data_IF_116212207823
#
_entry.id   IF_116212207823
#
_cell.length_a   1.000
_cell.length_b   1.000
_cell.length_c   1.000
_cell.angle_alpha   90.00
_cell.angle_beta   90.00
_cell.angle_gamma   90.00
#
_symmetry.space_group_name_H-M   'P 1'
#
loop_
_entity.id
_entity.type
_entity.pdbx_description
1 polymer ?
#
# COMPACT_ATOMS: atom_id res chain seq x y z
N UNK A 1 -2.84 18.46 9.15
CA UNK A 1 -3.06 18.35 7.35
C UNK A 1 -3.74 17.07 7.23
N UNK A 2 -4.61 17.18 6.49
CA UNK A 2 -5.12 16.05 6.20
C UNK A 2 -4.79 15.17 5.65
N UNK A 3 -4.79 13.63 5.61
CA UNK A 3 -4.01 12.50 4.89
C UNK A 3 -5.14 11.75 4.61
N UNK A 4 -4.48 10.82 3.29
CA UNK A 4 -5.37 9.91 2.80
C UNK A 4 -5.08 8.66 3.28
N UNK A 5 -5.98 7.55 3.35
CA UNK A 5 -5.43 6.41 3.82
C UNK A 5 -5.70 5.53 2.84
N UNK A 6 -4.29 4.79 2.64
CA UNK A 6 -4.44 3.70 1.08
C UNK A 6 -5.06 2.16 1.50
N UNK A 7 -6.19 1.92 0.96
CA UNK A 7 -6.44 0.44 0.73
C UNK A 7 -5.44 -0.54 0.91
N UNK A 8 -5.81 -1.65 1.23
CA UNK A 8 -5.01 -3.15 1.22
C UNK A 8 -5.51 -2.85 -0.75
N UNK A 9 -4.31 -3.99 -1.11
CA UNK A 9 -4.49 -4.09 -2.59
C UNK A 9 -4.60 -3.22 -3.14
N UNK A 10 -4.19 -2.24 -3.24
CA UNK A 10 -4.18 -0.86 -4.01
C UNK A 10 -2.62 -0.94 -4.25
N UNK A 11 -2.14 0.04 -5.02
CA UNK A 11 -0.71 0.46 -5.46
C UNK A 11 0.51 0.90 -3.94
N UNK A 12 -0.57 1.81 -3.18
CA UNK A 12 -0.12 2.36 -2.11
C UNK A 12 0.44 1.07 -0.90
N UNK A 13 -0.29 0.28 -1.06
CA UNK A 13 0.17 -0.25 0.10
C UNK A 13 1.25 -1.91 -0.74
N UNK A 14 1.37 -1.49 -1.96
CA UNK A 14 1.88 -2.73 -2.31
C UNK A 14 4.06 -2.73 -2.14
N UNK A 15 4.30 -3.71 -2.14
CA UNK A 15 5.96 -3.30 -2.14
C UNK A 15 6.70 -2.83 -3.50
N UNK A 16 5.71 -2.76 -4.74
CA UNK A 16 6.54 -2.40 -5.60
C UNK A 16 6.11 -0.98 -6.09
N UNK A 17 5.75 -0.16 -5.18
CA UNK A 17 4.97 1.29 -5.23
C UNK A 17 6.61 2.30 -4.46
N UNK A 18 6.70 2.92 -5.15
CA UNK A 18 8.31 3.48 -4.71
C UNK A 18 7.68 5.10 -3.94
N UNK A 19 6.70 5.35 -4.17
CA UNK A 19 6.18 7.12 -3.65
C UNK A 19 6.19 6.88 -1.95
N UNK A 20 6.39 8.38 -2.19
CA UNK A 20 6.03 8.48 -0.28
C UNK A 20 4.38 7.68 0.82
N UNK A 21 4.97 7.44 1.61
CA UNK A 21 4.04 6.49 2.44
C UNK A 21 4.63 6.26 4.37
N UNK A 22 4.00 6.57 4.70
CA UNK A 22 4.26 5.89 6.34
C UNK A 22 3.16 5.03 6.88
N UNK A 23 3.13 4.18 7.59
CA UNK A 23 2.69 3.78 8.56
C UNK A 23 2.05 4.22 9.44
N UNK A 24 0.68 4.16 10.15
CA UNK A 24 0.26 4.71 11.15
C UNK A 24 0.45 4.07 12.46
N UNK A 25 0.26 4.37 13.50
CA UNK A 25 0.55 3.57 14.74
C UNK A 25 -0.15 2.53 15.10
N UNK A 26 -0.93 2.26 14.34
CA UNK A 26 -1.35 0.56 14.35
C UNK A 26 -0.39 -0.42 13.61
N UNK A 27 0.59 0.13 12.62
CA UNK A 27 1.24 -0.91 11.90
C UNK A 27 0.69 -1.57 10.46
N UNK A 28 -0.45 -1.20 10.57
CA UNK A 28 -1.60 -2.04 9.48
C UNK A 28 -2.21 -0.41 8.54
N UNK A 29 -2.19 0.51 9.02
CA UNK A 29 -2.90 1.55 8.21
C UNK A 29 -1.57 1.98 7.28
N UNK A 30 -2.14 2.23 5.97
CA UNK A 30 -0.85 3.07 5.15
C UNK A 30 -1.58 4.37 4.96
N UNK A 31 -0.56 5.34 5.54
CA UNK A 31 -1.00 6.84 5.43
C UNK A 31 -0.04 7.77 3.81
N UNK A 32 -1.05 8.36 3.46
CA UNK A 32 -0.20 9.06 2.38
C UNK A 32 -0.29 10.88 2.26
N UNK A 33 0.38 11.53 2.25
CA UNK A 33 0.11 13.35 1.61
C UNK A 33 -0.34 13.33 0.51
N UNK A 34 -2.23 14.07 1.21
CA UNK A 34 -2.58 14.00 -0.28
C UNK A 34 -2.34 14.79 -1.43
N UNK A 35 -1.36 16.15 -0.90
CA UNK A 35 -0.18 16.61 -2.41
C UNK A 35 0.86 15.90 -2.66
N UNK A 36 1.23 14.34 -2.33
CA UNK A 36 1.99 13.70 -2.86
C UNK A 36 1.98 12.21 -2.72
N UNK A 37 0.73 12.51 -3.03
CA UNK A 37 0.00 10.51 -2.97
C UNK A 37 0.43 9.45 -4.53
N UNK A 38 1.39 10.01 -5.21
CA UNK A 38 1.76 9.48 -6.31
C UNK A 38 2.92 8.82 -6.41
N UNK A 39 3.00 7.78 -6.54
CA UNK A 39 4.35 6.96 -6.76
C UNK A 39 4.22 5.94 -8.13
N UNK A 40 5.65 5.79 -9.04
CA UNK A 40 5.83 4.67 -9.62
C UNK A 40 5.83 3.46 -9.15
N UNK A 41 5.32 2.46 -10.23
CA UNK A 41 5.40 0.97 -9.64
C UNK A 41 6.67 0.68 -10.41
N UNK A 42 7.98 0.24 -9.79
CA UNK A 42 9.01 -0.25 -9.99
C UNK A 42 8.83 -1.45 -10.67
N UNK A 43 8.05 -2.60 -10.47
CA UNK A 43 8.04 -3.60 -10.73
C UNK A 43 6.68 -4.25 -11.49
N UNK A 44 6.25 -5.36 -12.26
CA UNK A 44 5.19 -5.61 -12.86
C UNK A 44 4.46 -4.74 -13.68
N UNK A 45 2.98 -4.99 -14.29
CA UNK A 45 2.30 -4.96 -15.58
C UNK A 45 2.37 -3.64 -15.70
N UNK A 46 2.67 -2.67 -14.68
CA UNK A 46 2.91 -0.82 -14.89
C UNK A 46 3.96 -0.88 -14.59
N UNK A 47 5.58 -1.01 -14.64
CA UNK A 47 7.05 -0.49 -14.33
C UNK A 47 6.66 0.63 -14.97
N UNK A 48 7.23 1.43 -14.05
CA UNK A 48 8.21 2.93 -14.38
C UNK A 48 6.63 3.78 -14.92
N UNK A 49 5.40 3.18 -14.49
CA UNK A 49 4.32 4.38 -14.38
C UNK A 49 3.85 5.07 -13.36
N UNK A 50 3.22 6.01 -12.95
CA UNK A 50 2.77 6.86 -12.14
C UNK A 50 1.27 6.10 -11.14
N UNK A 51 1.43 5.73 -10.40
CA UNK A 51 0.22 5.06 -9.36
C UNK A 51 -0.04 5.35 -8.39
N UNK A 52 -1.39 6.11 -8.10
CA UNK A 52 -2.27 6.67 -7.18
C UNK A 52 -2.76 5.11 -5.92
N UNK A 53 -3.45 6.03 -4.57
CA UNK A 53 -3.83 5.04 -4.13
C UNK A 53 -5.46 4.36 -4.73
N UNK A 54 -5.98 5.28 -5.73
CA UNK A 54 -7.17 4.40 -6.02
C UNK A 54 -6.71 3.23 -7.32
N UNK A 55 -4.99 2.93 -7.32
CA UNK A 55 -4.81 1.95 -8.54
C UNK A 55 -5.03 1.07 -8.05
N UNK A 56 -4.40 -0.26 -9.05
CA UNK A 56 -4.40 -1.30 -8.62
C UNK A 56 -3.52 -2.23 -9.47
N UNK A 57 -2.91 -3.30 -9.65
CA UNK A 57 -2.27 -4.43 -10.43
C UNK A 57 -2.91 -5.71 -9.83
N UNK A 58 -2.90 -6.34 -10.48
CA UNK A 58 -3.35 -7.71 -10.05
C UNK A 58 -2.13 -8.55 -9.88
N UNK A 59 -0.96 -7.96 -9.95
CA UNK A 59 0.27 -8.46 -9.32
C UNK A 59 0.62 -7.88 -7.76
N UNK A 60 -0.34 -7.74 -7.16
CA UNK A 60 0.15 -6.79 -5.79
C UNK A 60 0.93 -7.72 -4.81
N UNK A 61 1.66 -7.11 -4.48
CA UNK A 61 2.50 -7.75 -3.70
C UNK A 61 2.48 -6.87 -2.00
N UNK A 62 1.68 -7.61 -0.50
CA UNK A 62 1.90 -6.45 0.27
C UNK A 62 3.48 -5.83 0.60
N UNK A 63 3.29 -4.81 1.41
CA UNK A 63 4.31 -4.04 1.44
C UNK A 63 4.82 -4.41 3.03
N UNK A 64 6.28 -4.99 3.04
CA UNK A 64 6.32 -5.80 4.54
C UNK A 64 6.59 -5.23 5.18
N UNK A 65 6.26 -4.01 5.63
CA UNK A 65 6.13 -3.09 6.85
C UNK A 65 4.90 -2.98 7.33
N UNK A 66 3.99 -3.71 7.09
CA UNK A 66 2.60 -3.55 6.86
C UNK A 66 2.61 -5.19 8.15
N UNK A 67 1.92 -4.67 9.21
CA UNK A 67 1.94 -5.88 10.04
C UNK A 67 0.70 -7.05 9.69
N UNK A 68 0.89 -8.20 9.52
CA UNK A 68 0.32 -8.72 8.88
C UNK A 68 -1.58 -8.89 10.27
N UNK A 69 -2.72 -8.70 9.95
CA UNK A 69 -3.73 -8.71 10.62
C UNK A 69 -3.87 -9.97 11.25
N UNK A 70 -3.35 -10.08 12.43
CA UNK A 70 -3.89 -11.22 13.24
C UNK A 70 -5.29 -11.07 13.82
N UNK A 71 -5.74 -11.99 13.05
CA UNK A 71 -7.26 -12.14 13.26
C UNK A 71 -7.69 -13.01 14.33
N UNK A 72 -8.33 -13.11 15.41
CA UNK A 72 -8.52 -13.68 16.81
C UNK A 72 -8.45 -14.95 16.89
N UNK A 73 -8.60 -15.66 15.97
CA UNK A 73 -8.80 -16.90 15.22
C UNK A 73 -7.40 -17.33 15.24
N UNK A 74 -6.01 -16.82 14.75
CA UNK A 74 -4.95 -16.61 14.33
C UNK A 74 -4.31 -16.94 13.19
N UNK A 75 -5.53 -16.63 12.00
CA UNK A 75 -5.20 -17.21 10.54
C UNK A 75 -4.53 -15.76 10.20
N UNK A 76 -3.94 -15.75 9.77
CA UNK A 76 -3.40 -14.44 8.95
C UNK A 76 -4.34 -14.57 7.59
N UNK A 77 -4.94 -13.72 7.45
CA UNK A 77 -5.63 -13.34 6.26
C UNK A 77 -4.74 -12.93 5.14
N UNK A 78 -4.15 -14.09 4.21
CA UNK A 78 -3.71 -13.77 3.04
C UNK A 78 -5.19 -14.28 2.16
N UNK A 79 -5.37 -12.71 1.46
CA UNK A 79 -6.64 -13.26 0.57
C UNK A 79 -5.94 -12.47 -1.16
#
# INVERSE_FOLDING_TARGET
MAVEIAELRRCPTCQRWDGTRQLAADGSTVELDPANNRGKCTEGPWHGSLRGPRNACGQWLQWIEILPVITPDGSATDS
#
